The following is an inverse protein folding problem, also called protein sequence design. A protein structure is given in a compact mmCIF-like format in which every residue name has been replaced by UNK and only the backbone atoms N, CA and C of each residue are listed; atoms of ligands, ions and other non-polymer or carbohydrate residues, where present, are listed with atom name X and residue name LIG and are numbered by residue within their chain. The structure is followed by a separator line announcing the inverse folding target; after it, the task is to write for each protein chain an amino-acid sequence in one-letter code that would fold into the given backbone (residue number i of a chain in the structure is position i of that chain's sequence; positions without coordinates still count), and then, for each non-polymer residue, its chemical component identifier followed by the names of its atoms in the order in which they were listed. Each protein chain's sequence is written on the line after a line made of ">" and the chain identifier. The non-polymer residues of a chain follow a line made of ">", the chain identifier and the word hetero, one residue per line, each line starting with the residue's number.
data_IF_618942499752
#
_entry.id   IF_618942499752
#
_cell.length_a   1.000
_cell.length_b   1.000
_cell.length_c   1.000
_cell.angle_alpha   90.00
_cell.angle_beta   90.00
_cell.angle_gamma   90.00
#
_symmetry.space_group_name_H-M   'P 1'
#
loop_
_entity.id
_entity.type
_entity.pdbx_description
1 polymer ?
#
# COMPACT_ATOMS: atom_id res chain seq x y z
N UNK A 1 -2.14 29.10 -8.96
CA UNK A 1 -0.77 28.62 -8.73
C UNK A 1 -1.36 27.22 -8.09
N UNK A 2 -1.40 26.77 -8.87
CA UNK A 2 -1.65 24.82 -8.34
C UNK A 2 -0.33 24.38 -8.10
N UNK A 3 -1.11 24.32 -6.62
CA UNK A 3 0.31 23.11 -6.02
C UNK A 3 0.07 22.29 -6.75
N UNK A 4 1.38 21.46 -6.36
CA UNK A 4 1.40 19.90 -7.26
C UNK A 4 0.91 18.86 -6.18
N UNK A 5 -0.37 19.51 -6.04
CA UNK A 5 -1.39 18.29 -5.36
C UNK A 5 -1.01 16.77 -6.40
N UNK A 6 -0.53 16.07 -5.61
CA UNK A 6 -0.25 14.85 -6.23
C UNK A 6 -1.61 14.18 -6.96
N UNK A 7 -0.93 14.09 -8.60
CA UNK A 7 -2.32 13.76 -9.15
C UNK A 7 -3.04 12.74 -8.61
N UNK A 8 -4.20 12.77 -9.04
CA UNK A 8 -5.15 11.90 -7.96
C UNK A 8 -4.85 10.57 -9.05
N UNK A 9 -4.74 9.19 -8.28
CA UNK A 9 -4.73 7.70 -8.64
C UNK A 9 -6.21 7.55 -9.00
N UNK A 10 -7.11 7.67 -8.41
CA UNK A 10 -8.85 7.48 -8.33
C UNK A 10 -9.34 7.55 -7.42
N UNK A 11 -10.66 7.75 -7.87
CA UNK A 11 -11.74 7.68 -6.63
C UNK A 11 -11.28 7.13 -5.78
N UNK A 12 -12.04 7.25 -4.70
CA UNK A 12 -12.21 6.50 -3.32
C UNK A 12 -13.17 5.28 -3.93
N UNK A 13 -14.72 5.94 -4.46
CA UNK A 13 -15.42 5.07 -4.70
C UNK A 13 -15.19 4.23 -6.00
N UNK A 14 -14.31 4.10 -6.66
CA UNK A 14 -13.58 3.23 -7.45
C UNK A 14 -12.60 1.99 -6.56
N UNK A 15 -12.49 1.85 -5.35
CA UNK A 15 -12.05 0.99 -4.65
C UNK A 15 -13.28 0.27 -3.88
N UNK A 16 -12.89 -1.37 -4.05
CA UNK A 16 -13.99 -1.71 -3.18
C UNK A 16 -13.87 -1.67 -1.78
N UNK A 17 -14.34 -1.61 -0.92
CA UNK A 17 -14.04 -1.22 0.51
C UNK A 17 -14.40 -3.02 1.35
N UNK A 18 -12.80 -3.08 1.73
CA UNK A 18 -12.74 -4.71 2.32
C UNK A 18 -12.03 -5.31 1.31
N UNK A 19 -12.04 -4.94 0.27
CA UNK A 19 -10.66 -5.80 -0.93
C UNK A 19 -9.82 -4.98 -1.45
N UNK A 20 -8.58 -5.68 -1.93
CA UNK A 20 -7.72 -4.80 -2.20
C UNK A 20 -7.89 -4.88 -3.76
N UNK A 21 -7.14 -3.75 -4.14
CA UNK A 21 -6.94 -3.25 -5.77
C UNK A 21 -5.30 -2.95 -6.16
N UNK A 22 -5.48 -2.97 -7.49
CA UNK A 22 -4.10 -2.92 -7.85
C UNK A 22 -4.18 -1.09 -8.74
N UNK A 23 -3.34 -0.27 -8.19
CA UNK A 23 -3.09 0.55 -8.89
C UNK A 23 -1.48 1.21 -8.73
N UNK A 24 -1.34 1.86 -10.37
CA UNK A 24 0.12 1.79 -10.54
C UNK A 24 0.08 3.41 -10.39
N UNK A 25 1.43 3.58 -9.59
CA UNK A 25 1.73 5.04 -9.18
C UNK A 25 2.82 5.46 -9.78
N UNK A 26 3.34 7.09 -9.83
CA UNK A 26 4.41 7.38 -10.40
C UNK A 26 4.87 7.92 -9.43
N UNK A 27 6.25 7.05 -8.70
CA UNK A 27 7.11 7.18 -7.13
C UNK A 27 8.16 7.84 -7.39
N UNK A 28 8.89 8.39 -6.85
CA UNK A 28 10.46 9.01 -7.02
C UNK A 28 11.06 7.98 -7.86
N UNK A 29 11.60 6.72 -7.93
CA UNK A 29 12.17 5.63 -8.08
C UNK A 29 11.80 4.79 -9.15
N UNK A 30 10.32 5.42 -9.86
CA UNK A 30 9.89 5.01 -11.27
C UNK A 30 8.44 4.55 -10.57
N UNK A 31 7.87 4.32 -12.00
CA UNK A 31 6.35 3.90 -11.68
C UNK A 31 6.25 1.89 -11.28
N UNK A 32 5.24 1.98 -10.39
CA UNK A 32 5.30 1.12 -9.65
C UNK A 32 3.48 0.62 -9.24
N UNK A 33 3.34 -1.31 -9.15
CA UNK A 33 2.48 -1.16 -9.08
C UNK A 33 1.80 -1.35 -7.39
N UNK A 34 0.68 -0.86 -6.97
CA UNK A 34 0.40 -0.47 -5.20
C UNK A 34 -0.49 -1.90 -4.98
N UNK A 35 -0.91 -2.23 -3.84
CA UNK A 35 -1.67 -3.15 -3.59
C UNK A 35 -2.20 -2.01 -2.61
N UNK A 36 -3.72 -1.87 -2.53
CA UNK A 36 -4.77 -0.49 -1.95
C UNK A 36 -5.51 -1.44 -1.40
N UNK A 37 -6.03 -1.25 -0.41
CA UNK A 37 -7.08 -1.82 0.94
C UNK A 37 -7.92 -0.94 1.09
N UNK A 38 -8.95 -0.13 0.79
CA UNK A 38 -9.74 0.07 1.09
C UNK A 38 -10.25 -0.11 2.33
N UNK A 39 -10.84 0.78 3.78
CA UNK A 39 -11.73 0.47 4.74
C UNK A 39 -12.47 2.07 5.29
N UNK A 40 -13.38 1.88 4.58
CA UNK A 40 -14.65 2.91 4.79
C UNK A 40 -13.90 4.15 4.13
N UNK A 41 -13.57 4.90 4.81
CA UNK A 41 -13.24 6.20 4.03
C UNK A 41 -11.32 6.38 4.34
N UNK A 42 -10.92 5.18 4.46
CA UNK A 42 -9.30 5.08 4.71
C UNK A 42 -9.15 4.18 3.60
N UNK A 43 -7.69 4.71 3.49
CA UNK A 43 -6.78 3.77 2.34
C UNK A 43 -5.55 3.63 3.11
N UNK A 44 -4.68 1.96 2.66
CA UNK A 44 -3.73 1.88 3.06
C UNK A 44 -2.90 1.39 1.84
N UNK A 45 -1.88 1.31 1.00
CA UNK A 45 -0.66 0.92 0.57
C UNK A 45 0.52 0.51 0.62
N UNK A 46 0.88 -0.49 -0.07
CA UNK A 46 2.24 -1.03 -0.17
C UNK A 46 2.75 -1.35 -1.10
N UNK A 47 3.29 -1.31 -1.72
CA UNK A 47 4.74 -1.84 -3.15
C UNK A 47 3.86 -3.55 -3.46
N UNK A 48 3.72 -3.81 -4.70
CA UNK A 48 3.32 -5.31 -5.07
C UNK A 48 5.03 -5.95 -5.08
N UNK A 49 5.58 -6.03 -4.07
CA UNK A 49 6.67 -6.67 -3.76
C UNK A 49 7.02 -7.15 -2.72
N UNK A 50 7.15 -8.75 -2.87
CA UNK A 50 7.39 -9.50 -1.89
C UNK A 50 8.90 -9.65 -0.90
N UNK A 51 8.99 -8.82 0.00
CA UNK A 51 10.16 -9.28 0.68
C UNK A 51 11.34 -10.31 0.27
N UNK A 52 10.72 -11.25 0.12
CA UNK A 52 11.33 -12.66 0.25
C UNK A 52 12.57 -12.64 -0.71
N UNK A 53 11.91 -12.52 -1.94
CA UNK A 53 12.13 -12.52 -3.09
C UNK A 53 12.20 -11.64 -4.34
N UNK A 54 11.66 -10.48 -4.11
CA UNK A 54 10.86 -9.15 -4.78
C UNK A 54 10.20 -9.86 -5.84
N UNK A 55 9.34 -10.47 -6.28
CA UNK A 55 8.31 -11.46 -6.49
C UNK A 55 7.10 -10.38 -5.94
N UNK A 56 6.11 -10.67 -7.50
CA UNK A 56 4.82 -9.79 -7.10
C UNK A 56 4.08 -10.44 -6.58
N UNK A 57 3.38 -9.73 -5.59
CA UNK A 57 2.04 -10.42 -4.23
C UNK A 57 0.67 -11.27 -5.35
N UNK A 58 0.33 -10.44 -6.66
CA UNK A 58 -0.44 -10.54 -6.88
C UNK A 58 -0.34 -11.82 -7.91
N UNK A 59 -1.24 -13.05 -8.32
CA UNK A 59 -1.14 -14.50 -8.99
C UNK A 59 -1.26 -13.88 -10.79
N UNK A 60 -2.22 -13.07 -10.44
CA UNK A 60 -2.50 -12.03 -11.72
C UNK A 60 -2.94 -10.57 -12.01
N UNK A 61 -2.63 -9.52 -12.70
CA UNK A 61 -2.56 -8.29 -12.63
C UNK A 61 -4.04 -7.92 -11.65
N UNK A 62 -3.39 -7.60 -10.23
CA UNK A 62 -4.75 -6.83 -9.54
C UNK A 62 -5.22 -8.10 -8.79
N UNK A 63 -4.99 -9.42 -9.24
CA UNK A 63 -5.75 -10.25 -8.00
C UNK A 63 -4.86 -10.73 -7.29
N UNK A 64 -5.22 -10.79 -5.75
CA UNK A 64 -4.53 -10.77 -4.63
C UNK A 64 -4.66 -11.77 -4.01
N UNK A 65 -4.60 -12.40 -3.13
CA UNK A 65 -5.18 -13.92 -2.14
C UNK A 65 -5.04 -13.41 -1.14
N UNK A 66 -6.27 -12.65 -0.42
CA UNK A 66 -6.54 -11.91 0.95
C UNK A 66 -7.40 -12.75 1.60
N UNK A 67 -7.23 -13.31 2.50
CA UNK A 67 -8.36 -14.19 3.49
C UNK A 67 -8.03 -13.65 5.20
N UNK A 68 -9.39 -13.31 5.80
CA UNK A 68 -9.35 -13.22 7.06
C UNK A 68 -8.08 -11.96 8.13
N UNK A 69 -7.94 -10.77 6.80
CA UNK A 69 -6.78 -9.98 7.43
C UNK A 69 -5.42 -9.89 7.16
N UNK A 70 -5.49 -11.25 5.73
CA UNK A 70 -3.90 -11.50 5.82
C UNK A 70 -3.90 -11.55 4.05
N UNK A 71 -2.83 -11.03 3.81
CA UNK A 71 -2.73 -10.74 2.05
C UNK A 71 -1.31 -12.08 1.94
N UNK A 72 -1.60 -13.02 0.83
CA UNK A 72 -0.61 -14.25 0.53
C UNK A 72 0.05 -13.77 -0.62
N UNK A 73 1.73 -14.01 -0.53
CA UNK A 73 2.45 -13.87 -1.33
C UNK A 73 1.79 -14.79 -2.68
N UNK A 74 1.35 -15.29 -3.63
CA UNK A 74 0.71 -16.60 -4.38
C UNK A 74 2.61 -17.22 -5.00
N UNK A 75 3.40 -16.70 -4.71
CA UNK A 75 4.68 -17.22 -4.99
C UNK A 75 5.17 -18.26 -3.87
N UNK A 76 5.32 -17.66 -3.09
CA UNK A 76 6.17 -19.31 -2.11
C UNK A 76 5.18 -19.11 -0.41
N UNK A 77 4.18 -18.07 -0.31
CA UNK A 77 3.26 -18.37 0.60
C UNK A 77 3.39 -17.63 1.96
N UNK A 78 4.05 -16.77 1.71
CA UNK A 78 4.36 -15.48 3.03
C UNK A 78 3.09 -14.82 3.00
N UNK A 79 3.01 -14.18 4.54
CA UNK A 79 1.54 -13.60 4.74
C UNK A 79 1.80 -12.81 5.57
N UNK A 80 0.84 -12.05 5.23
CA UNK A 80 0.81 -10.42 5.91
C UNK A 80 -0.35 -9.81 6.44
N UNK A 81 0.50 -9.35 7.51
CA UNK A 81 -1.01 -8.90 7.95
C UNK A 81 -1.28 -7.84 7.40
N UNK A 82 -3.10 -7.30 6.99
CA UNK A 82 -3.33 -6.10 5.62
C UNK A 82 -3.71 -5.25 6.72
N UNK A 83 -3.10 -4.89 8.13
CA UNK A 83 -3.40 -3.85 9.17
C UNK A 83 -2.06 -2.73 8.90
N UNK A 84 -0.77 -3.61 8.59
CA UNK A 84 0.47 -2.75 8.66
C UNK A 84 1.27 -3.42 8.05
N UNK A 85 1.30 -4.65 7.38
CA UNK A 85 1.89 -5.10 6.34
C UNK A 85 3.27 -6.24 6.93
N UNK A 86 3.08 -6.67 8.14
CA UNK A 86 4.15 -7.32 8.73
C UNK A 86 3.76 -8.93 8.04
N UNK A 87 4.83 -9.63 8.11
CA UNK A 87 5.11 -10.83 7.57
C UNK A 87 5.07 -11.94 8.75
N UNK A 88 3.91 -12.52 9.40
CA UNK A 88 3.32 -13.34 10.27
C UNK A 88 3.81 -14.74 9.85
N UNK A 89 3.82 -15.02 8.43
CA UNK A 89 4.14 -16.55 8.31
C UNK A 89 4.93 -16.50 6.82
N UNK A 90 5.71 -17.64 6.45
CA UNK A 90 6.43 -18.13 5.42
C UNK A 90 8.10 -17.79 5.53
N UNK A 91 8.24 -17.69 4.21
CA UNK A 91 9.95 -17.21 4.65
C UNK A 91 10.71 -15.71 4.79
N UNK A 92 9.62 -14.89 4.87
CA UNK A 92 10.53 -13.80 5.21
C UNK A 92 9.61 -13.52 6.80
N UNK A 93 9.31 -14.31 7.78
CA UNK A 93 8.37 -13.96 8.60
C UNK A 93 9.27 -12.74 9.63
N UNK A 94 8.70 -11.67 9.75
CA UNK A 94 9.13 -10.87 10.63
C UNK A 94 9.36 -9.84 9.62
N UNK A 95 9.86 -9.63 8.77
CA UNK A 95 9.39 -8.53 7.82
C UNK A 95 8.32 -8.27 7.34
N UNK A 96 8.67 -6.95 6.45
CA UNK A 96 7.62 -6.10 6.28
C UNK A 96 7.21 -5.64 5.02
N UNK A 97 5.71 -5.32 4.46
CA UNK A 97 5.93 -4.94 2.82
C UNK A 97 6.03 -3.49 3.12
N UNK A 98 6.53 -2.66 2.20
CA UNK A 98 7.24 -1.67 2.14
C UNK A 98 5.76 -0.49 1.76
N UNK A 99 5.33 -0.21 3.15
CA UNK A 99 4.24 0.89 2.69
C UNK A 99 4.37 2.10 1.89
N UNK A 100 3.09 2.29 1.09
CA UNK A 100 3.46 3.85 -0.18
C UNK A 100 2.52 4.72 0.76
N UNK A 101 2.65 5.55 1.44
CA UNK A 101 1.15 6.90 2.26
C UNK A 101 0.87 7.21 0.53
N UNK A 102 -0.45 7.14 1.35
CA UNK A 102 -1.94 7.73 0.39
C UNK A 102 -2.32 8.37 1.63
N UNK A 103 -3.50 9.37 0.93
CA UNK A 103 -4.13 10.26 1.22
C UNK A 103 -5.53 10.24 0.90
N UNK A 104 -6.87 10.61 1.30
CA UNK A 104 -8.19 10.88 0.23
C UNK A 104 -8.60 11.96 0.88
N UNK A 105 -8.67 13.12 -0.46
CA UNK A 105 -9.15 14.44 -0.64
C UNK A 105 -10.06 14.73 -1.32
N UNK A 106 -11.24 14.87 -0.96
CA UNK A 106 -12.28 15.31 -1.92
C UNK A 106 -12.72 14.48 -2.36
N UNK A 107 -12.68 12.80 -1.84
CA UNK A 107 -13.00 11.74 -2.39
C UNK A 107 -11.91 10.58 -3.33
N UNK A 108 -10.81 11.56 -3.66
CA UNK A 108 -9.57 11.02 -4.56
C UNK A 108 -8.67 10.23 -3.90
N UNK A 109 -8.16 9.66 -4.27
CA UNK A 109 -7.12 8.83 -3.61
C UNK A 109 -5.75 9.10 -4.19
N UNK A 110 -4.73 9.72 -3.12
CA UNK A 110 -3.77 10.49 -3.94
C UNK A 110 -1.78 9.89 -3.45
N UNK A 111 -0.91 10.19 -3.85
CA UNK A 111 0.51 10.00 -2.96
C UNK A 111 -0.11 10.83 -1.63
N UNK A 112 0.24 10.64 -0.43
CA UNK A 112 0.40 11.40 0.34
C UNK A 112 2.03 12.29 0.37
N UNK A 113 1.90 13.29 0.06
CA UNK A 113 3.11 14.58 0.62
C UNK A 113 3.57 13.91 2.21
N UNK A 114 4.81 14.03 2.58
CA UNK A 114 4.89 13.40 3.87
C UNK A 114 4.53 14.40 4.87
N UNK A 115 3.74 13.86 5.74
CA UNK A 115 3.97 14.82 6.64
C UNK A 115 5.36 15.13 6.98
N UNK A 116 5.47 16.71 6.67
CA UNK A 116 6.92 17.32 7.25
C UNK A 116 7.26 16.44 8.65
N UNK A 117 8.46 15.50 9.10
CA UNK A 117 8.08 14.98 10.25
C UNK A 117 8.28 15.75 11.31
N UNK A 118 7.52 15.86 12.31
CA UNK A 118 7.32 16.46 13.35
C UNK A 118 9.18 16.03 14.01
N UNK A 119 9.64 17.56 13.90
CA UNK A 119 10.84 17.41 14.45
C UNK A 119 10.24 17.51 16.07
N UNK A 120 10.01 16.80 16.87
CA UNK A 120 10.36 16.42 18.25
C UNK A 120 11.07 16.72 18.84
N UNK A 121 11.41 18.51 18.87
CA UNK A 121 12.08 19.20 19.43
C UNK A 121 12.13 18.69 21.14
N UNK A 122 13.14 17.81 21.44
CA UNK A 122 13.03 17.78 22.48
C UNK A 122 14.44 18.61 23.54
N UNK A 123 13.87 19.64 23.24
CA UNK A 123 15.18 20.60 24.62
C UNK A 123 14.85 19.84 25.70
N UNK A 124 16.22 19.53 26.28
CA UNK A 124 16.34 18.81 27.26
C UNK A 124 18.12 18.34 27.68
#
# INVERSE_FOLDING_TARGET
>A
MDSPAARPLCRLDDLVDGEATALDALLPDGEESLIVLRQGDAVRAWLNICPHAGRRLDWAPGKFLISRGTLVCAAHGASFRTDDGECVGGPCRGDRLRAVPLSVENGEVRLATEPAARLSGTAG
#
